data_IF_317337067605
#
_entry.id   IF_317337067605
#
_cell.length_a   1.000
_cell.length_b   1.000
_cell.length_c   1.000
_cell.angle_alpha   90.00
_cell.angle_beta   90.00
_cell.angle_gamma   90.00
#
_symmetry.space_group_name_H-M   'P 1'
#
loop_
_entity.id
_entity.type
_entity.pdbx_description
1 polymer ?
#
# COMPACT_ATOMS: atom_id res chain seq x y z
N UNK A 1 4.68 1.36 16.89
CA UNK A 1 3.70 0.50 16.71
C UNK A 1 2.49 1.41 16.13
N UNK A 2 1.65 0.83 14.68
CA UNK A 2 0.60 0.89 14.01
C UNK A 2 -0.24 1.98 14.72
N UNK A 3 -0.82 2.84 13.89
CA UNK A 3 -1.82 3.59 14.34
C UNK A 3 -2.63 3.41 14.82
N UNK A 4 -3.17 1.76 13.72
CA UNK A 4 -4.80 1.94 14.46
C UNK A 4 -4.78 0.43 14.25
N UNK A 5 -5.27 -0.68 14.95
CA UNK A 5 -5.16 -2.28 14.34
C UNK A 5 -6.34 -2.70 13.35
N UNK A 6 -6.51 -3.76 12.61
CA UNK A 6 -7.26 -4.46 11.58
C UNK A 6 -8.65 -4.21 12.02
N UNK A 7 -8.97 -4.00 13.28
CA UNK A 7 -10.26 -4.16 14.06
C UNK A 7 -10.72 -2.61 13.83
N UNK A 8 -10.05 -1.70 14.38
CA UNK A 8 -10.68 -0.11 14.21
C UNK A 8 -10.28 0.18 13.29
N UNK A 9 -9.89 -0.44 12.21
CA UNK A 9 -9.85 -0.07 10.87
C UNK A 9 -11.21 -0.54 9.99
N UNK A 10 -11.62 -1.33 9.73
CA UNK A 10 -12.65 -2.49 9.69
C UNK A 10 -14.26 -1.84 10.59
N UNK A 11 -13.95 -1.01 11.97
CA UNK A 11 -15.07 -0.63 12.89
C UNK A 11 -15.31 0.75 12.25
N UNK A 12 -14.05 1.66 11.05
CA UNK A 12 -14.20 2.66 10.74
C UNK A 12 -15.41 2.55 9.68
N UNK A 13 -14.84 1.78 8.65
CA UNK A 13 -15.35 1.85 7.57
C UNK A 13 -17.19 1.22 7.83
N UNK A 14 -16.98 1.07 8.61
CA UNK A 14 -18.62 0.30 8.82
C UNK A 14 -19.50 1.47 9.74
N UNK A 15 -18.30 2.59 10.51
CA UNK A 15 -19.46 4.11 10.55
C UNK A 15 -19.55 4.62 9.99
N UNK A 16 -18.38 4.87 8.92
CA UNK A 16 -18.60 5.56 7.62
C UNK A 16 -19.69 5.04 6.40
N UNK A 17 -19.42 4.14 6.75
CA UNK A 17 -20.94 3.22 5.95
C UNK A 17 -22.59 3.73 6.11
N UNK A 18 -22.42 3.61 7.35
CA UNK A 18 -23.69 4.22 8.11
C UNK A 18 -24.11 5.76 8.16
N UNK A 19 -22.45 6.70 8.02
CA UNK A 19 -23.05 7.93 7.37
C UNK A 19 -23.05 8.28 5.74
N UNK A 20 -22.84 7.77 5.08
CA UNK A 20 -22.43 8.04 3.90
C UNK A 20 -23.73 7.29 3.19
N UNK A 21 -24.31 6.56 3.36
CA UNK A 21 -25.43 5.83 2.83
C UNK A 21 -25.25 4.76 2.15
N UNK A 22 -23.70 4.21 1.99
CA UNK A 22 -23.15 3.36 0.97
C UNK A 22 -22.34 2.38 1.49
N UNK A 23 -22.31 1.39 0.81
CA UNK A 23 -21.26 0.15 1.84
C UNK A 23 -19.79 0.51 1.72
N UNK A 24 -19.16 0.52 2.56
CA UNK A 24 -17.88 1.11 2.53
C UNK A 24 -17.01 -0.49 3.30
N UNK A 25 -15.71 -0.71 2.58
CA UNK A 25 -14.87 -1.34 3.39
C UNK A 25 -13.13 -1.63 2.82
N UNK A 26 -12.45 -1.78 3.64
CA UNK A 26 -11.62 -2.32 3.49
C UNK A 26 -11.41 -2.66 1.79
N UNK A 27 -10.04 -2.15 0.99
CA UNK A 27 -10.01 -2.82 -0.42
C UNK A 27 -9.62 -3.93 -0.21
N UNK A 28 -9.85 -4.88 -1.38
CA UNK A 28 -8.49 -5.73 -1.60
C UNK A 28 -7.18 -5.69 -1.62
N UNK A 29 -6.74 -6.43 -1.70
CA UNK A 29 -5.21 -6.39 -2.19
C UNK A 29 -4.88 -6.30 -3.42
N UNK A 30 -5.91 -6.72 -4.25
CA UNK A 30 -5.86 -6.74 -6.18
C UNK A 30 -6.37 -5.02 -6.37
N UNK A 31 -7.39 -4.43 -5.48
CA UNK A 31 -8.74 -3.72 -5.74
C UNK A 31 -7.52 -2.59 -5.58
N UNK A 32 -6.81 -2.30 -3.85
CA UNK A 32 -5.62 -1.33 -3.54
C UNK A 32 -4.46 -1.23 -4.26
N UNK A 33 -3.88 -2.37 -4.80
CA UNK A 33 -2.77 -1.94 -6.20
C UNK A 33 -3.22 -2.01 -7.36
N UNK A 34 -4.54 -1.90 -7.81
CA UNK A 34 -4.86 -1.19 -9.09
C UNK A 34 -5.23 0.15 -8.98
N UNK A 35 -5.68 0.52 -7.79
CA UNK A 35 -5.92 2.07 -7.59
C UNK A 35 -4.77 2.98 -7.05
N UNK A 36 -3.34 1.96 -6.44
CA UNK A 36 -1.98 2.68 -5.97
C UNK A 36 -1.53 2.61 -7.65
N UNK A 37 -1.40 1.97 -8.21
CA UNK A 37 -0.34 1.80 -9.67
C UNK A 37 -0.97 1.62 -11.15
N UNK A 38 -2.44 1.26 -10.93
CA UNK A 38 -2.65 0.60 -12.27
C UNK A 38 -2.69 -0.57 -12.94
N UNK A 39 -3.11 -0.82 -14.52
CA UNK A 39 -2.65 -2.29 -14.77
C UNK A 39 -1.46 -2.51 -15.38
N UNK A 40 -0.57 -1.76 -15.35
CA UNK A 40 1.00 -1.45 -16.25
C UNK A 40 1.91 -2.43 -15.49
N UNK A 41 1.95 -2.86 -14.60
CA UNK A 41 2.59 -4.43 -14.03
C UNK A 41 3.97 -3.66 -13.24
N UNK A 42 3.71 -1.78 -13.12
CA UNK A 42 5.43 -1.17 -12.30
C UNK A 42 4.68 -1.82 -11.45
N UNK A 43 6.79 -1.65 -10.61
CA UNK A 43 6.78 -1.69 -9.47
C UNK A 43 6.34 -1.40 -8.23
N UNK A 44 6.32 0.26 -8.32
CA UNK A 44 5.87 0.91 -7.01
C UNK A 44 4.78 2.13 -7.91
N UNK A 45 3.80 2.76 -6.99
CA UNK A 45 3.01 3.33 -7.89
C UNK A 45 3.71 4.54 -8.54
N UNK A 46 5.13 5.19 -8.63
CA UNK A 46 5.56 5.93 -9.34
C UNK A 46 6.38 5.11 -10.21
N UNK A 47 6.16 4.27 -10.68
CA UNK A 47 7.39 3.55 -11.55
C UNK A 47 7.81 1.92 -11.11
N UNK A 48 8.96 2.16 -11.89
CA UNK A 48 9.94 0.56 -11.74
C UNK A 48 11.46 1.21 -10.82
N UNK A 49 11.68 2.21 -10.52
CA UNK A 49 12.84 2.84 -10.11
C UNK A 49 12.53 3.30 -8.29
N UNK A 50 12.95 2.70 -7.31
CA UNK A 50 13.31 3.18 -6.28
C UNK A 50 14.01 4.25 -6.31
N UNK A 51 13.72 5.44 -5.94
CA UNK A 51 14.31 6.84 -5.88
C UNK A 51 15.09 7.62 -4.60
N UNK A 52 16.14 7.94 -4.14
CA UNK A 52 16.60 8.80 -3.10
C UNK A 52 15.72 9.99 -2.37
N UNK A 53 14.94 10.46 -3.01
CA UNK A 53 13.44 11.49 -2.92
C UNK A 53 12.56 10.70 -2.76
N UNK A 54 12.46 9.02 -2.73
CA UNK A 54 11.29 8.45 -1.39
C UNK A 54 10.24 8.20 -2.43
N UNK A 55 8.93 7.68 -1.67
CA UNK A 55 7.91 7.11 -1.89
C UNK A 55 7.11 8.83 -2.59
N UNK A 56 7.66 9.92 -2.27
CA UNK A 56 6.61 10.98 -2.54
C UNK A 56 6.15 11.56 -3.90
N UNK A 57 6.07 10.95 -4.81
CA UNK A 57 5.70 11.02 -6.19
C UNK A 57 4.44 10.35 -5.97
N UNK A 58 3.19 11.14 -6.79
CA UNK A 58 2.15 10.16 -7.34
C UNK A 58 2.01 9.35 -8.27
N UNK A 59 0.67 8.38 -8.05
CA UNK A 59 0.33 7.51 -8.81
C UNK A 59 0.24 7.71 -10.09
N UNK A 60 -0.13 6.92 -11.09
CA UNK A 60 -0.47 7.09 -12.35
C UNK A 60 -1.76 8.29 -12.31
N UNK A 61 -2.45 8.21 -11.37
CA UNK A 61 -3.45 8.75 -10.68
C UNK A 61 -3.78 9.95 -10.29
N UNK A 62 -2.44 10.57 -9.96
CA UNK A 62 -2.30 11.84 -9.42
C UNK A 62 -2.06 11.12 -7.49
N UNK A 63 -2.71 9.85 -7.09
CA UNK A 63 -2.39 10.06 -5.33
C UNK A 63 -1.17 9.73 -5.14
N UNK A 64 -0.45 10.66 -4.01
CA UNK A 64 0.91 11.00 -3.47
C UNK A 64 0.44 10.09 -2.28
N UNK A 65 1.87 9.57 -1.77
CA UNK A 65 2.21 9.13 -0.39
C UNK A 65 1.54 7.82 -0.16
N UNK A 66 0.95 7.15 -0.98
CA UNK A 66 1.06 5.91 -1.34
C UNK A 66 2.01 4.74 -0.41
N UNK A 67 3.12 4.73 -0.96
CA UNK A 67 4.05 4.21 -0.56
C UNK A 67 5.20 4.89 0.90
N UNK A 68 4.08 5.40 2.07
CA UNK A 68 4.95 6.43 2.96
C UNK A 68 5.20 5.32 3.85
N UNK A 69 5.65 6.11 4.79
CA UNK A 69 6.79 5.51 6.21
C UNK A 69 5.93 4.08 7.01
N UNK A 70 4.24 3.88 6.84
CA UNK A 70 3.41 3.34 7.36
C UNK A 70 2.85 2.31 6.56
N UNK A 71 2.40 1.37 7.03
CA UNK A 71 2.01 -0.21 5.82
C UNK A 71 0.34 0.58 6.23
N UNK A 72 -0.89 0.24 4.63
CA UNK A 72 -1.78 0.55 4.77
C UNK A 72 -3.38 -0.77 4.89
N UNK A 73 -3.94 -0.50 5.84
CA UNK A 73 -4.70 -2.01 5.90
C UNK A 73 -5.42 -2.26 4.24
N UNK A 74 -5.86 -3.70 4.01
CA UNK A 74 -6.98 -3.89 3.33
C UNK A 74 -7.40 -5.40 3.71
N UNK A 75 -8.05 -5.91 3.22
CA UNK A 75 -8.96 -7.46 3.43
C UNK A 75 -7.64 -8.15 3.21
N UNK A 76 -7.43 -9.20 5.15
CA UNK A 76 -6.27 -9.95 4.86
C UNK A 76 -4.69 -9.87 5.38
N UNK A 77 -5.04 -7.95 5.98
CA UNK A 77 -4.21 -7.90 6.33
C UNK A 77 -3.22 -6.36 5.77
N UNK A 78 -2.07 -6.33 6.57
CA UNK A 78 -1.07 -4.92 5.68
C UNK A 78 -0.57 -4.94 4.21
N UNK A 79 -0.63 -4.52 3.51
CA UNK A 79 -0.38 -3.94 2.32
C UNK A 79 0.89 -2.59 2.23
N UNK A 80 1.38 -2.67 0.91
CA UNK A 80 2.62 -1.92 0.36
C UNK A 80 2.43 -0.49 1.31
N UNK A 81 3.63 -0.16 1.77
CA UNK A 81 3.67 1.15 2.38
C UNK A 81 4.63 1.01 3.66
N UNK A 82 5.46 1.56 3.98
CA UNK A 82 6.14 1.26 5.60
C UNK A 82 7.41 0.06 4.41
N UNK A 83 8.83 0.44 5.47
CA UNK A 83 10.14 0.23 5.32
C UNK A 83 10.02 -1.51 4.50
N UNK A 84 9.31 -2.77 5.00
CA UNK A 84 9.31 -3.33 5.17
C UNK A 84 8.52 -4.41 3.72
N UNK A 85 7.88 -3.51 3.22
CA UNK A 85 7.05 -3.85 1.93
C UNK A 85 7.08 -2.79 1.00
N UNK A 86 7.67 -2.22 0.33
CA UNK A 86 7.50 -0.67 -0.37
C UNK A 86 7.30 -1.26 -1.83
N UNK A 87 7.03 -2.42 -2.36
CA UNK A 87 6.67 -3.11 -4.08
C UNK A 87 5.26 -3.60 -3.69
N UNK A 88 4.40 -2.80 -4.77
CA UNK A 88 2.82 -3.49 -4.98
C UNK A 88 3.35 -4.78 -5.41
N UNK A 89 3.03 -5.81 -4.85
CA UNK A 89 3.30 -7.53 -5.45
C UNK A 89 2.10 -8.24 -5.19
N UNK A 90 0.75 -7.94 -5.00
CA UNK A 90 0.22 -8.37 -4.89
C UNK A 90 -0.43 -9.33 -6.21
N UNK A 91 -0.09 -8.62 -6.93
CA UNK A 91 -0.32 -9.63 -8.56
C UNK A 91 0.90 -10.65 -9.28
N UNK A 92 1.87 -10.46 -8.13
CA UNK A 92 2.71 -11.78 -8.46
C UNK A 92 2.84 -12.84 -7.88
N UNK A 93 2.68 -13.52 -8.65
CA UNK A 93 2.51 -15.43 -8.17
C UNK A 93 3.88 -15.49 -8.28
N UNK A 94 4.07 -15.64 -6.96
CA UNK A 94 5.16 -16.49 -6.78
C UNK A 94 6.75 -14.89 -6.85
N UNK A 95 7.60 -15.11 -5.26
CA UNK A 95 9.14 -14.88 -5.46
C UNK A 95 9.51 -13.63 -5.06
N UNK A 96 8.59 -12.89 -4.13
CA UNK A 96 9.17 -11.93 -3.24
C UNK A 96 8.38 -11.76 -1.73
N UNK A 97 9.07 -13.32 -0.54
CA UNK A 97 8.59 -13.56 0.83
C UNK A 97 9.24 -11.92 0.89
N UNK A 98 7.86 -11.59 2.00
CA UNK A 98 7.95 -10.37 2.77
C UNK A 98 9.63 -10.58 3.54
N UNK A 99 10.47 -10.02 3.60
CA UNK A 99 12.02 -10.05 4.25
C UNK A 99 13.16 -9.98 3.18
N UNK A 100 12.95 -11.05 2.06
CA UNK A 100 14.11 -11.14 1.02
C UNK A 100 14.58 -9.93 0.52
N UNK A 101 14.30 -8.77 0.62
CA UNK A 101 14.75 -7.59 0.39
C UNK A 101 15.48 -6.82 1.13
N UNK A 102 16.46 -7.18 1.98
CA UNK A 102 17.88 -6.29 3.04
C UNK A 102 18.21 -5.06 2.07
N UNK A 103 17.43 -4.15 2.02
CA UNK A 103 18.39 -2.86 1.67
C UNK A 103 18.89 -1.69 2.02
N UNK A 104 20.14 -2.29 2.14
CA UNK A 104 21.21 -1.14 2.85
C UNK A 104 20.86 0.30 2.23
N UNK A 105 20.54 1.03 3.47
CA UNK A 105 20.17 2.02 3.19
C UNK A 105 22.29 2.78 3.09
N UNK A 106 22.47 3.26 1.68
CA UNK A 106 23.76 4.32 2.03
C UNK A 106 23.21 5.12 2.91
N UNK A 107 23.69 5.10 4.31
CA UNK A 107 24.17 6.57 4.76
C UNK A 107 25.03 7.51 4.12
N UNK A 108 24.74 8.64 4.46
CA UNK A 108 25.97 9.70 3.85
C UNK A 108 27.47 9.39 4.59
#
# INVERSE_FOLDING_TARGET
>A
PLPCTLVEAEALCSALSRIEGAALRLPSSEEWEMGARGPDGRLFPWGNSMRDDGATRASPWGVEKLVASLPQWAQGGLLCGGREQPVCASRRDGALAVGAARWVMSAP
#
